data_IF_930665706929
#
_entry.id   IF_930665706929
#
_cell.length_a   1.000
_cell.length_b   1.000
_cell.length_c   1.000
_cell.angle_alpha   90.00
_cell.angle_beta   90.00
_cell.angle_gamma   90.00
#
_symmetry.space_group_name_H-M   'P 1'
#
loop_
_entity.id
_entity.type
_entity.pdbx_description
1 polymer ?
#
# COMPACT_ATOMS: atom_id res chain seq x y z
N UNK A 1 23.42 10.89 -35.98
CA UNK A 1 22.77 10.33 -36.27
C UNK A 1 22.09 9.97 -35.51
N UNK A 2 21.40 10.30 -34.60
CA UNK A 2 20.51 9.82 -33.51
C UNK A 2 19.16 9.09 -33.60
N UNK A 3 19.44 7.92 -32.83
CA UNK A 3 18.36 6.56 -33.29
C UNK A 3 17.22 7.42 -31.94
N UNK A 4 16.44 7.81 -32.43
CA UNK A 4 15.05 8.38 -31.40
C UNK A 4 14.39 6.93 -31.24
N UNK A 5 14.71 6.05 -30.59
CA UNK A 5 14.16 4.65 -29.93
C UNK A 5 12.70 5.53 -29.30
N UNK A 6 11.72 5.76 -29.76
CA UNK A 6 10.65 5.86 -29.46
C UNK A 6 10.29 4.57 -28.53
N UNK A 7 10.81 4.19 -26.91
CA UNK A 7 10.06 3.24 -26.28
C UNK A 7 8.74 3.15 -26.88
N UNK A 8 8.17 2.24 -27.16
CA UNK A 8 6.82 1.55 -27.25
C UNK A 8 5.83 0.79 -26.02
N UNK A 9 5.69 2.13 -25.41
CA UNK A 9 4.94 1.60 -24.17
C UNK A 9 3.49 1.08 -24.26
N UNK A 10 3.41 -0.22 -24.04
CA UNK A 10 2.70 -1.21 -24.33
C UNK A 10 1.36 -0.79 -23.38
N UNK A 11 0.11 -0.11 -24.00
CA UNK A 11 -1.00 0.20 -23.30
C UNK A 11 -1.45 -1.12 -23.04
N UNK A 12 -1.30 -1.45 -21.04
CA UNK A 12 -1.98 -2.34 -20.59
C UNK A 12 -3.64 -2.87 -20.30
N UNK A 13 -4.16 -2.98 -21.22
CA UNK A 13 -5.12 -3.32 -21.24
C UNK A 13 -6.02 -4.22 -19.79
N UNK A 14 -6.99 -4.11 -19.56
CA UNK A 14 -7.35 -4.84 -18.34
C UNK A 14 -8.18 -6.01 -18.54
N UNK A 15 -8.24 -6.91 -17.89
CA UNK A 15 -8.81 -8.67 -18.06
C UNK A 15 -9.96 -8.61 -17.79
N UNK A 16 -10.01 -7.95 -17.25
CA UNK A 16 -11.62 -7.77 -15.79
C UNK A 16 -11.86 -6.68 -15.21
N UNK A 17 -12.91 -5.52 -16.03
CA UNK A 17 -12.73 -4.61 -14.94
C UNK A 17 -13.82 -5.00 -13.77
N UNK A 18 -13.44 -5.30 -12.69
CA UNK A 18 -14.07 -6.16 -11.31
C UNK A 18 -15.10 -4.77 -10.78
N UNK A 19 -14.71 -3.71 -10.69
CA UNK A 19 -15.14 -2.53 -10.21
C UNK A 19 -16.67 -1.64 -11.25
N UNK A 20 -16.76 -2.52 -12.62
CA UNK A 20 -17.63 -1.90 -13.29
C UNK A 20 -18.29 -3.06 -13.28
N UNK A 21 -18.03 -4.35 -13.47
CA UNK A 21 -18.60 -5.71 -13.38
C UNK A 21 -19.24 -6.09 -12.37
N UNK A 22 -18.65 -5.53 -10.92
CA UNK A 22 -19.40 -6.27 -9.44
C UNK A 22 -19.25 -4.55 -8.54
N UNK A 23 -19.84 -3.79 -8.46
CA UNK A 23 -19.97 -2.88 -7.17
C UNK A 23 -20.40 -3.41 -6.23
N UNK A 24 -20.44 -4.68 -6.02
CA UNK A 24 -20.27 -5.80 -4.21
C UNK A 24 -19.67 -5.96 -3.41
N UNK A 25 -18.20 -6.00 -4.97
CA UNK A 25 -17.11 -5.73 -4.72
C UNK A 25 -16.46 -4.41 -3.85
N UNK A 26 -16.32 -3.33 -4.78
CA UNK A 26 -16.08 -2.36 -4.57
C UNK A 26 -16.69 -1.76 -2.92
N UNK A 27 -18.12 -2.27 -3.03
CA UNK A 27 -18.57 -1.77 -1.43
C UNK A 27 -17.80 -2.69 -0.12
N UNK A 28 -17.57 -3.67 -0.24
CA UNK A 28 -17.01 -5.08 0.32
C UNK A 28 -15.60 -4.19 0.93
N UNK A 29 -14.65 -3.34 -0.56
CA UNK A 29 -13.52 -2.83 -0.01
C UNK A 29 -13.87 -1.81 0.90
N UNK A 30 -14.45 -0.95 0.11
CA UNK A 30 -14.82 0.23 0.71
C UNK A 30 -15.15 0.47 2.03
N UNK A 31 -15.65 -1.00 2.71
CA UNK A 31 -15.72 -1.04 4.23
C UNK A 31 -15.06 -1.17 4.92
N UNK A 32 -13.44 -1.61 4.30
CA UNK A 32 -12.62 -1.82 5.26
C UNK A 32 -11.62 -0.31 5.13
N UNK A 33 -12.00 0.55 4.07
CA UNK A 33 -11.32 1.73 4.00
C UNK A 33 -12.31 2.77 5.02
N UNK A 34 -14.03 2.52 4.93
CA UNK A 34 -14.40 3.04 6.10
C UNK A 34 -14.42 3.00 7.58
N UNK A 35 -13.88 2.11 7.86
CA UNK A 35 -13.50 1.91 9.21
C UNK A 35 -12.30 1.93 9.06
N UNK A 36 -10.99 1.96 8.56
CA UNK A 36 -9.97 2.58 8.85
C UNK A 36 -9.69 3.96 8.99
N UNK A 37 -10.85 4.70 7.96
CA UNK A 37 -11.10 6.43 8.40
C UNK A 37 -11.28 6.95 9.25
N UNK A 38 -11.97 6.18 10.69
CA UNK A 38 -12.22 5.96 11.69
C UNK A 38 -10.85 5.99 13.07
N UNK A 39 -9.84 5.11 12.29
CA UNK A 39 -8.80 4.73 13.47
C UNK A 39 -8.25 5.72 13.38
N UNK A 40 -6.89 5.85 14.80
CA UNK A 40 -6.32 6.76 15.24
C UNK A 40 -5.00 6.74 14.37
N UNK A 41 -4.85 6.01 13.34
CA UNK A 41 -3.81 5.53 13.25
C UNK A 41 -3.35 6.52 11.78
N UNK A 42 -2.16 7.34 12.10
CA UNK A 42 -1.88 8.50 10.93
C UNK A 42 -2.31 7.95 9.38
N UNK A 43 -2.50 8.97 9.17
CA UNK A 43 -3.26 8.67 7.56
C UNK A 43 -2.09 8.53 6.60
N UNK A 44 -0.91 9.27 7.00
CA UNK A 44 0.05 9.14 6.48
C UNK A 44 1.16 8.00 6.44
N UNK A 45 0.86 7.11 7.53
CA UNK A 45 1.56 5.79 7.42
C UNK A 45 0.19 5.15 6.92
N UNK A 46 -0.68 4.81 7.42
CA UNK A 46 -1.50 4.14 6.06
C UNK A 46 -0.69 4.07 4.73
N UNK A 47 -1.20 5.23 3.82
CA UNK A 47 -0.40 5.39 2.71
C UNK A 47 1.13 5.05 2.33
N UNK A 48 1.92 5.28 3.33
CA UNK A 48 3.52 4.41 3.50
C UNK A 48 3.50 2.86 3.65
N UNK A 49 1.96 2.32 4.59
CA UNK A 49 2.21 0.81 4.03
C UNK A 49 1.82 0.14 3.02
N UNK A 50 0.82 1.37 2.86
CA UNK A 50 0.13 0.47 1.28
C UNK A 50 0.90 0.68 0.48
N UNK A 51 1.73 1.67 0.23
CA UNK A 51 3.00 1.81 -0.64
C UNK A 51 3.58 0.71 -0.74
N UNK A 52 4.98 0.64 0.56
CA UNK A 52 5.42 -0.74 0.37
C UNK A 52 4.99 -2.18 0.45
N UNK A 53 3.95 -2.26 0.86
CA UNK A 53 2.71 -4.01 0.78
C UNK A 53 2.85 -3.98 -0.70
N UNK A 54 2.55 -2.63 -1.37
CA UNK A 54 2.34 -2.82 -3.34
C UNK A 54 3.75 -3.12 -3.11
N UNK A 55 4.77 -2.78 -3.20
CA UNK A 55 6.37 -3.32 -3.54
C UNK A 55 6.63 -4.19 -3.45
N UNK A 56 6.12 -4.97 -2.29
CA UNK A 56 6.20 -6.37 -2.13
C UNK A 56 5.11 -7.63 -2.97
N UNK A 57 4.09 -6.89 -3.36
CA UNK A 57 3.28 -7.52 -3.82
C UNK A 57 3.16 -7.29 -5.75
N UNK A 58 4.14 -6.39 -5.95
CA UNK A 58 4.59 -5.82 -7.72
C UNK A 58 2.94 -5.08 -8.12
N UNK A 59 2.01 -4.57 -6.86
CA UNK A 59 0.80 -4.28 -7.66
C UNK A 59 1.17 -2.38 -8.32
N UNK A 60 1.03 -2.53 -9.98
CA UNK A 60 1.89 -1.18 -9.98
C UNK A 60 0.76 -0.09 -10.41
N UNK A 61 -0.11 -0.44 -10.38
CA UNK A 61 -1.63 0.57 -9.94
C UNK A 61 -1.47 0.71 -8.38
N UNK A 62 -1.38 0.19 -7.57
CA UNK A 62 -1.05 0.73 -6.38
C UNK A 62 -0.22 1.55 -5.74
N UNK A 63 0.95 1.23 -6.62
CA UNK A 63 2.53 2.41 -6.75
C UNK A 63 2.35 3.49 -7.41
N UNK A 64 1.54 3.76 -8.80
CA UNK A 64 1.23 4.99 -9.05
C UNK A 64 -0.04 5.41 -7.97
N UNK A 65 -1.06 5.33 -7.44
CA UNK A 65 -1.96 5.27 -6.93
C UNK A 65 -0.95 6.07 -5.51
N UNK A 66 -0.84 4.91 -4.36
CA UNK A 66 -0.07 5.67 -3.55
C UNK A 66 1.20 6.64 -3.13
N UNK A 67 2.01 6.20 -4.25
CA UNK A 67 3.15 7.50 -4.43
C UNK A 67 2.50 8.55 -4.73
N UNK A 68 1.88 9.02 -5.89
CA UNK A 68 1.35 10.28 -5.91
C UNK A 68 0.79 10.73 -4.74
N UNK A 69 -0.80 10.07 -4.23
CA UNK A 69 -1.06 10.16 -2.84
C UNK A 69 0.00 10.78 -1.96
N UNK A 70 1.42 10.12 -1.71
CA UNK A 70 1.93 10.31 -0.63
C UNK A 70 2.55 11.91 -0.76
N UNK A 71 3.09 11.68 -1.99
CA UNK A 71 3.51 13.21 -2.57
C UNK A 71 2.62 14.13 -2.43
N UNK A 72 1.66 14.40 -2.52
CA UNK A 72 0.62 15.24 -2.81
C UNK A 72 0.50 15.53 -1.50
N UNK A 73 0.54 14.54 -0.41
CA UNK A 73 0.17 14.80 1.49
C UNK A 73 2.00 15.33 1.94
N UNK A 74 2.83 15.87 1.28
CA UNK A 74 4.39 16.06 1.74
C UNK A 74 5.51 15.26 1.86
N UNK A 75 4.91 13.88 1.43
CA UNK A 75 6.03 12.76 1.83
C UNK A 75 7.41 13.05 0.71
N UNK A 76 8.20 12.76 1.23
CA UNK A 76 9.83 13.20 0.43
C UNK A 76 10.28 12.17 -0.76
N UNK A 77 10.73 12.49 -1.78
CA UNK A 77 11.55 11.76 -2.44
C UNK A 77 12.63 10.44 -2.08
N UNK A 78 12.88 10.86 -1.35
CA UNK A 78 14.05 10.37 -0.31
C UNK A 78 13.33 9.41 0.54
N UNK A 79 12.53 9.31 1.37
CA UNK A 79 11.76 8.31 2.11
C UNK A 79 11.35 7.49 0.94
N UNK A 80 10.28 7.59 -0.11
CA UNK A 80 9.78 7.18 -0.83
C UNK A 80 11.08 6.19 -1.61
N UNK A 81 11.95 6.58 -2.19
CA UNK A 81 12.94 5.14 -2.33
C UNK A 81 13.69 4.55 -1.54
N UNK A 82 13.80 5.24 -0.32
CA UNK A 82 14.62 4.27 0.76
C UNK A 82 13.68 2.86 1.29
N UNK A 83 12.35 3.11 1.29
CA UNK A 83 11.46 2.49 2.02
C UNK A 83 11.58 0.95 1.61
N UNK A 84 11.82 0.80 0.54
CA UNK A 84 12.83 -0.33 -0.15
C UNK A 84 13.38 -1.32 0.79
N UNK A 85 14.66 -0.31 1.47
CA UNK A 85 15.56 -0.68 2.16
C UNK A 85 15.58 0.22 3.64
N UNK A 86 14.24 0.16 4.22
CA UNK A 86 13.65 1.06 5.37
C UNK A 86 14.38 0.53 6.58
N UNK A 87 15.10 -0.86 6.71
CA UNK A 87 15.76 -0.83 7.77
C UNK A 87 16.73 -0.60 8.23
N UNK A 88 18.07 -0.46 6.78
CA UNK A 88 19.55 0.38 7.20
C UNK A 88 19.32 1.69 6.71
N UNK A 89 17.56 2.59 6.49
CA UNK A 89 16.94 3.68 6.54
C UNK A 89 17.09 4.77 7.75
N UNK A 90 17.53 5.59 8.04
CA UNK A 90 17.77 6.46 9.25
C UNK A 90 16.26 7.41 9.54
N UNK A 91 15.77 7.41 8.01
CA UNK A 91 14.90 8.58 8.19
C UNK A 91 13.42 7.94 8.42
N UNK A 92 13.33 6.84 8.67
CA UNK A 92 11.93 6.54 9.55
C UNK A 92 12.29 6.43 11.04
N UNK A 93 10.99 6.99 11.97
CA UNK A 93 10.68 7.00 13.15
C UNK A 93 10.84 4.96 13.59
N UNK A 94 10.63 5.00 15.15
CA UNK A 94 10.51 3.71 15.13
C UNK A 94 9.03 3.18 15.17
N UNK A 95 8.51 4.27 15.35
CA UNK A 95 6.87 3.85 15.41
C UNK A 95 6.56 3.49 13.94
N UNK A 96 6.92 4.30 12.65
CA UNK A 96 7.16 3.91 11.72
C UNK A 96 7.52 2.63 10.89
N UNK A 97 8.92 2.08 11.52
CA UNK A 97 9.80 0.86 11.32
C UNK A 97 8.86 -0.47 11.92
N UNK A 98 8.44 0.07 13.22
CA UNK A 98 7.67 -0.76 13.97
C UNK A 98 6.40 -1.36 12.58
N UNK A 99 5.30 -0.48 12.35
CA UNK A 99 4.21 -0.75 11.23
C UNK A 99 4.74 -1.29 10.25
N UNK A 100 6.15 -0.91 9.45
CA UNK A 100 6.64 -1.22 8.24
C UNK A 100 7.07 -2.95 8.40
N UNK A 101 7.96 -3.29 9.88
CA UNK A 101 8.01 -4.58 9.84
C UNK A 101 6.58 -5.54 9.91
N UNK A 102 5.93 -5.38 10.58
CA UNK A 102 4.94 -5.65 11.01
C UNK A 102 3.92 -6.48 9.46
N UNK A 103 3.73 -4.86 8.27
CA UNK A 103 3.44 -5.10 7.44
C UNK A 103 3.82 -6.43 6.30
N UNK A 104 5.06 -6.07 6.52
CA UNK A 104 6.16 -6.88 6.14
C UNK A 104 5.66 -8.43 6.20
N UNK A 105 5.65 -8.69 7.28
CA UNK A 105 5.31 -10.05 8.14
C UNK A 105 3.85 -10.53 7.75
N UNK A 106 2.89 -9.35 7.69
CA UNK A 106 1.26 -10.06 7.61
C UNK A 106 1.18 -10.10 6.63
N UNK A 107 2.37 -9.30 5.20
CA UNK A 107 2.07 -9.69 3.73
C UNK A 107 2.12 -11.05 3.20
N UNK A 108 3.98 -11.35 3.98
CA UNK A 108 4.31 -12.60 3.69
C UNK A 108 3.63 -13.73 4.05
N UNK A 109 3.31 -13.64 5.52
CA UNK A 109 2.88 -15.01 6.19
C UNK A 109 3.92 -16.26 5.74
N UNK A 110 4.83 -16.64 6.28
CA UNK A 110 5.54 -17.39 6.02
C UNK A 110 5.22 -18.97 6.92
N UNK A 111 5.93 -19.80 6.73
CA UNK A 111 5.40 -21.61 7.37
C UNK A 111 5.17 -20.93 8.90
N UNK A 112 5.57 -20.18 9.56
CA UNK A 112 6.16 -19.57 10.69
C UNK A 112 5.09 -18.33 11.25
N UNK A 113 4.28 -18.12 10.36
CA UNK A 113 3.28 -17.13 10.75
C UNK A 113 4.22 -15.26 10.73
N UNK A 114 3.88 -14.23 11.87
CA UNK A 114 4.49 -13.64 12.28
C UNK A 114 5.07 -13.85 13.38
N UNK A 115 6.64 -13.45 13.44
CA UNK A 115 7.68 -13.65 14.02
C UNK A 115 6.93 -12.74 15.79
N UNK A 116 7.65 -13.42 16.56
CA UNK A 116 7.33 -12.88 18.03
C UNK A 116 7.54 -11.36 18.54
N UNK A 117 9.36 -11.27 17.72
CA UNK A 117 9.87 -10.13 17.64
C UNK A 117 9.56 -9.36 16.73
N UNK A 118 8.76 -9.18 15.83
CA UNK A 118 7.95 -8.50 15.09
C UNK A 118 6.35 -8.09 16.08
N UNK A 119 5.76 -8.87 16.46
CA UNK A 119 4.83 -8.83 17.05
C UNK A 119 5.21 -7.65 18.79
N UNK A 120 6.07 -8.31 19.36
CA UNK A 120 7.15 -7.35 20.84
C UNK A 120 6.88 -5.88 20.25
N UNK A 121 7.76 -5.71 18.54
CA UNK A 121 8.06 -4.38 18.31
C UNK A 121 7.03 -3.87 18.05
N UNK A 122 5.96 -4.20 17.45
CA UNK A 122 4.84 -3.33 17.06
C UNK A 122 4.00 -3.53 18.63
N UNK A 123 3.92 -3.74 19.40
CA UNK A 123 3.96 -3.65 21.01
C UNK A 123 4.02 -2.41 21.53
N UNK A 124 5.61 -2.08 21.28
CA UNK A 124 6.44 -1.01 21.91
C UNK A 124 6.23 0.12 21.55
N UNK A 125 5.14 0.46 20.04
CA UNK A 125 4.97 1.45 19.52
C UNK A 125 3.54 1.77 18.76
N UNK A 126 2.36 0.79 19.29
CA UNK A 126 0.97 0.70 18.99
C UNK A 126 0.25 0.08 20.09
N UNK A 127 -0.96 0.36 20.64
CA UNK A 127 -1.98 -0.13 21.33
C UNK A 127 -2.68 -1.09 20.66
N UNK A 128 -2.98 -2.65 21.42
CA UNK A 128 -3.53 -3.42 20.74
C UNK A 128 -4.71 -3.32 19.67
N UNK A 129 -5.62 -1.89 20.25
CA UNK A 129 -6.43 -1.78 19.13
C UNK A 129 -5.67 -1.11 17.67
N UNK A 130 -4.72 -0.14 17.91
CA UNK A 130 -3.97 0.41 16.96
C UNK A 130 -3.36 -0.86 16.10
N UNK A 131 -3.02 -2.10 16.86
CA UNK A 131 -2.65 -3.15 16.05
C UNK A 131 -3.21 -3.81 14.95
N UNK A 132 -4.43 -4.16 15.55
CA UNK A 132 -6.12 -4.17 15.00
C UNK A 132 -5.94 -3.59 13.73
N UNK A 133 -6.03 -2.44 14.19
CA UNK A 133 -6.42 -1.75 12.83
C UNK A 133 -5.09 -1.49 11.83
N UNK A 134 -3.93 -1.32 11.74
CA UNK A 134 -2.84 -2.26 11.35
C UNK A 134 -2.86 -3.02 10.54
N UNK A 135 -3.44 -3.65 11.22
CA UNK A 135 -3.84 -5.64 10.49
C UNK A 135 -4.88 -5.28 9.74
N UNK A 136 -5.64 -4.60 9.79
CA UNK A 136 -7.09 -4.56 8.98
C UNK A 136 -6.41 -3.75 7.47
N UNK A 137 -5.73 -2.81 8.22
CA UNK A 137 -4.69 -2.10 6.57
C UNK A 137 -4.34 -2.94 6.08
N UNK A 138 -3.35 -4.03 6.42
CA UNK A 138 -2.58 -4.49 5.74
C UNK A 138 -3.37 -5.36 4.91
N UNK A 139 -4.65 -5.92 5.70
CA UNK A 139 -5.27 -7.01 4.52
C UNK A 139 -6.08 -6.25 3.56
N UNK A 140 -6.33 -4.89 3.62
CA UNK A 140 -7.13 -3.90 2.98
C UNK A 140 -6.30 -3.81 1.89
N UNK A 141 -4.96 -3.30 1.76
CA UNK A 141 -4.46 -3.10 0.28
C UNK A 141 -3.82 -4.82 -0.01
N UNK A 142 -3.49 -5.19 0.70
CA UNK A 142 -3.69 -7.03 0.07
C UNK A 142 -4.68 -7.52 -0.67
N UNK A 143 -5.61 -7.08 -0.33
CA UNK A 143 -6.55 -7.54 -1.27
C UNK A 143 -6.82 -6.34 -2.67
N UNK A 144 -6.66 -5.21 -2.43
CA UNK A 144 -6.86 -4.87 -3.58
C UNK A 144 -5.43 -4.91 -4.86
N UNK A 145 -4.44 -5.59 -4.24
CA UNK A 145 -3.39 -5.46 -4.98
C UNK A 145 -3.28 -6.99 -5.38
N UNK A 146 -3.98 -7.83 -5.07
CA UNK A 146 -4.41 -9.13 -5.55
C UNK A 146 -5.56 -9.19 -6.87
N UNK A 147 -6.66 -7.95 -6.62
CA UNK A 147 -7.33 -8.06 -7.52
C UNK A 147 -6.69 -6.83 -8.55
N UNK A 148 -5.90 -6.13 -9.10
CA UNK A 148 -5.60 -5.55 -9.47
C UNK A 148 -4.63 -6.33 -10.24
N UNK A 149 -3.43 -6.99 -9.56
CA UNK A 149 -2.74 -7.82 -10.66
C UNK A 149 -3.07 -8.80 -11.41
N UNK A 150 -4.64 -9.37 -10.54
CA UNK A 150 -5.16 -10.83 -10.88
C UNK A 150 -5.45 -10.36 -12.32
N UNK A 151 -6.09 -9.17 -12.64
CA UNK A 151 -7.00 -8.32 -13.33
C UNK A 151 -6.69 -7.13 -14.26
N UNK A 152 -4.99 -7.37 -14.23
CA UNK A 152 -4.36 -6.05 -15.07
C UNK A 152 -5.05 -4.93 -14.88
N UNK A 153 -5.01 -4.29 -13.90
CA UNK A 153 -5.92 -2.54 -13.79
C UNK A 153 -4.78 -2.01 -14.32
N UNK A 154 -4.81 -0.61 -15.26
CA UNK A 154 -4.08 -0.25 -16.36
C UNK A 154 -3.44 0.42 -15.10
N UNK A 155 -2.28 1.45 -14.73
CA UNK A 155 -1.56 2.40 -14.04
C UNK A 155 -0.71 3.23 -14.83
N UNK A 156 -0.56 4.49 -14.21
CA UNK A 156 0.34 5.50 -14.57
C UNK A 156 -1.00 7.02 -14.62
N UNK A 157 -1.81 6.77 -15.08
CA UNK A 157 -3.07 7.73 -15.09
C UNK A 157 -3.67 8.64 -13.88
N UNK A 158 -3.28 7.50 -12.86
CA UNK A 158 -3.86 8.11 -11.76
C UNK A 158 -3.86 9.35 -11.07
N UNK A 159 -4.78 10.50 -10.30
CA UNK A 159 -4.48 11.68 -10.02
C UNK A 159 -4.88 11.61 -8.93
N UNK A 160 -4.05 12.37 -7.62
CA UNK A 160 -4.18 12.10 -6.40
C UNK A 160 -5.92 12.80 -5.73
N UNK A 161 -6.60 12.06 -5.12
CA UNK A 161 -7.53 12.19 -4.87
C UNK A 161 -8.79 11.82 -5.48
N UNK A 162 -8.27 11.41 -6.55
CA UNK A 162 -9.46 10.46 -7.39
C UNK A 162 -10.95 9.85 -7.17
N UNK A 163 -10.34 9.13 -5.71
CA UNK A 163 -10.80 7.96 -5.04
C UNK A 163 -11.51 8.23 -3.44
N UNK A 164 -11.23 9.78 -3.19
CA UNK A 164 -11.43 9.81 -1.92
C UNK A 164 -13.16 10.04 -1.63
N UNK A 165 -13.76 9.66 -0.79
CA UNK A 165 -15.25 10.22 -0.54
C UNK A 165 -15.47 11.78 -0.49
N UNK A 166 -15.96 12.84 -0.77
CA UNK A 166 -16.24 14.32 -0.63
C UNK A 166 -17.16 14.32 0.71
#
# INVERSE_FOLDING_TARGET
MVLKNKLSITTMISRINVFEKNQGVLKALSSLQMYLGKSPIEKNLLHLLYFRVSQLNGCAFCLDMHSKDLRAAGESEQRLYMISAWDEAPVYTERERAAIAWAEAVTRLGREGVPDNVYERALRSFTEDELIDLTVAVIAINSYNRINVAFRTPSGHYQPGQFQAH
#
